data_IF_790860907985
#
_entry.id   IF_790860907985
#
_cell.length_a   1.000
_cell.length_b   1.000
_cell.length_c   1.000
_cell.angle_alpha   90.00
_cell.angle_beta   90.00
_cell.angle_gamma   90.00
#
_symmetry.space_group_name_H-M   'P 1'
#
loop_
_entity.id
_entity.type
_entity.pdbx_description
1 polymer ?
#
# COMPACT_ATOMS: atom_id res chain seq x y z
N UNK A 1 13.12 -18.88 -28.62
CA UNK A 1 11.77 -18.34 -28.99
C UNK A 1 11.25 -19.20 -27.69
N UNK A 2 10.89 -18.12 -26.31
CA UNK A 2 10.44 -18.05 -25.41
C UNK A 2 9.51 -17.91 -24.76
N UNK A 3 8.27 -18.70 -24.82
CA UNK A 3 6.96 -18.41 -24.55
C UNK A 3 6.91 -17.38 -23.34
N UNK A 4 6.66 -16.42 -23.45
CA UNK A 4 6.49 -14.87 -22.76
C UNK A 4 4.45 -15.50 -21.39
N UNK A 5 3.90 -16.37 -22.17
CA UNK A 5 2.76 -16.49 -21.69
C UNK A 5 2.07 -16.65 -20.06
N UNK A 6 3.41 -16.55 -19.32
CA UNK A 6 3.41 -16.37 -17.86
C UNK A 6 3.15 -15.36 -17.00
N UNK A 7 3.35 -14.15 -17.31
CA UNK A 7 3.25 -12.68 -16.88
C UNK A 7 1.86 -11.51 -17.13
N UNK A 8 0.86 -12.20 -17.88
CA UNK A 8 -0.35 -12.02 -17.62
C UNK A 8 -1.24 -11.70 -16.26
N UNK A 9 -0.52 -11.68 -15.42
CA UNK A 9 -1.61 -11.96 -14.07
C UNK A 9 -1.47 -10.70 -13.16
N UNK A 10 -0.83 -9.31 -13.75
CA UNK A 10 -0.84 -8.16 -12.74
C UNK A 10 -1.11 -7.24 -13.84
N UNK A 11 -1.79 -7.11 -15.10
CA UNK A 11 -2.17 -5.86 -15.97
C UNK A 11 -3.46 -6.51 -16.32
N UNK A 12 -4.52 -5.85 -15.97
CA UNK A 12 -5.79 -5.39 -16.83
C UNK A 12 -7.02 -6.58 -15.97
N UNK A 13 -7.07 -6.25 -15.06
CA UNK A 13 -8.47 -6.23 -13.99
C UNK A 13 -8.72 -4.66 -13.77
N UNK A 14 -9.81 -4.05 -14.87
CA UNK A 14 -10.17 -2.83 -14.80
C UNK A 14 -10.68 -2.90 -13.17
N UNK A 15 -10.59 -2.35 -11.76
CA UNK A 15 -10.14 -2.68 -10.70
C UNK A 15 -11.94 -1.80 -10.52
N UNK A 16 -13.26 -2.51 -10.60
CA UNK A 16 -13.82 -2.02 -9.73
C UNK A 16 -13.97 -0.77 -9.58
N UNK A 17 -14.69 0.62 -9.98
CA UNK A 17 -15.45 1.80 -9.38
C UNK A 17 -15.24 1.38 -7.55
N UNK A 18 -14.51 2.11 -6.21
CA UNK A 18 -15.26 2.88 -5.54
C UNK A 18 -15.28 1.35 -4.12
N UNK A 19 -15.24 -0.12 -4.37
CA UNK A 19 -15.59 -0.55 -3.13
C UNK A 19 -13.80 -2.28 -2.62
N UNK A 20 -13.15 -2.09 -3.92
CA UNK A 20 -12.15 -3.00 -3.96
C UNK A 20 -10.53 -2.94 -3.95
N UNK A 21 -10.14 -1.39 -3.21
CA UNK A 21 -8.55 -1.10 -2.96
C UNK A 21 -7.98 -0.75 -1.67
N UNK A 22 -8.59 -1.07 -0.63
CA UNK A 22 -8.00 -1.07 0.84
C UNK A 22 -7.55 -2.13 1.03
N UNK A 23 -7.01 -2.66 0.44
CA UNK A 23 -6.38 -4.32 0.90
C UNK A 23 -4.98 -4.12 1.20
N UNK A 24 -4.66 -4.55 2.56
CA UNK A 24 -3.21 -4.66 3.01
C UNK A 24 -2.81 -5.75 2.15
N UNK A 25 -2.00 -5.97 0.97
CA UNK A 25 -1.58 -7.32 0.73
C UNK A 25 -1.01 -8.33 1.83
N UNK A 26 -1.31 -9.74 2.17
CA UNK A 26 -0.56 -10.18 2.87
C UNK A 26 1.20 -10.78 2.66
N UNK A 27 1.80 -10.97 3.56
CA UNK A 27 3.27 -10.97 3.52
C UNK A 27 2.86 -12.42 2.62
N UNK A 28 4.25 -12.55 1.32
CA UNK A 28 4.27 -14.04 0.99
C UNK A 28 4.59 -14.90 2.14
N UNK A 29 3.97 -16.08 1.13
CA UNK A 29 5.03 -17.36 1.67
C UNK A 29 6.46 -17.13 1.47
N UNK A 30 7.22 -17.54 2.80
CA UNK A 30 8.66 -17.38 2.75
C UNK A 30 9.22 -15.86 2.83
N UNK A 31 8.39 -14.75 3.35
CA UNK A 31 9.17 -13.33 3.45
C UNK A 31 10.40 -13.79 4.20
N UNK A 32 11.35 -13.24 3.99
CA UNK A 32 12.57 -12.86 5.14
C UNK A 32 12.12 -11.38 6.17
N UNK A 33 12.19 -11.67 7.28
CA UNK A 33 12.12 -10.03 8.42
C UNK A 33 13.18 -9.20 7.44
N UNK A 34 12.98 -7.90 7.37
CA UNK A 34 13.81 -6.94 7.01
C UNK A 34 13.73 -5.95 7.95
N UNK A 35 13.83 -6.07 9.80
CA UNK A 35 13.96 -5.43 10.78
C UNK A 35 14.79 -3.82 10.33
N UNK A 36 16.38 -4.23 9.91
CA UNK A 36 16.76 -2.80 9.64
C UNK A 36 16.17 -2.09 9.16
N UNK A 37 15.11 -2.44 7.94
CA UNK A 37 14.77 -1.35 7.24
C UNK A 37 13.50 -0.74 7.73
N UNK A 38 13.28 -2.00 8.36
CA UNK A 38 11.94 -1.15 9.17
C UNK A 38 11.90 -0.28 10.05
N UNK A 39 12.97 -0.34 10.97
CA UNK A 39 13.95 0.53 11.50
C UNK A 39 14.31 2.37 11.08
N UNK A 40 14.77 1.92 10.12
CA UNK A 40 15.16 2.84 9.18
C UNK A 40 13.41 3.70 8.57
N UNK A 41 12.58 3.18 8.35
CA UNK A 41 11.00 3.36 7.99
C UNK A 41 10.38 4.11 9.30
N UNK A 42 10.89 3.84 10.52
CA UNK A 42 10.78 4.18 11.80
C UNK A 42 11.36 5.54 12.44
N UNK A 43 12.52 5.68 11.63
CA UNK A 43 13.63 6.77 12.42
C UNK A 43 12.83 8.15 11.10
N UNK A 44 12.37 7.63 9.94
CA UNK A 44 11.45 8.34 9.08
C UNK A 44 10.12 8.91 9.57
N UNK A 45 9.66 8.64 10.61
CA UNK A 45 8.38 8.80 10.74
C UNK A 45 7.98 10.10 11.50
N UNK A 46 9.54 11.03 11.49
CA UNK A 46 9.31 12.37 11.87
C UNK A 46 9.05 13.22 10.98
N UNK A 47 9.25 12.75 9.11
CA UNK A 47 9.22 13.58 8.16
C UNK A 47 7.33 13.68 7.71
N UNK A 48 7.54 14.28 6.86
CA UNK A 48 6.14 14.62 6.30
C UNK A 48 5.39 14.09 5.01
N UNK A 49 6.87 13.07 4.74
CA UNK A 49 6.67 12.17 3.72
C UNK A 49 7.71 11.28 3.56
N UNK A 50 7.36 10.22 3.47
CA UNK A 50 8.22 8.78 3.44
C UNK A 50 8.41 8.04 2.61
N UNK A 51 9.65 8.19 1.23
CA UNK A 51 9.13 7.32 0.06
C UNK A 51 10.46 6.50 -0.02
N UNK A 52 9.98 5.49 -0.04
CA UNK A 52 10.53 3.36 -0.98
C UNK A 52 10.50 3.64 -2.10
N UNK A 53 11.75 3.89 -3.01
CA UNK A 53 12.41 3.51 -3.91
C UNK A 53 13.40 2.67 -4.17
N UNK A 54 12.63 2.01 -4.60
CA UNK A 54 13.45 0.12 -5.16
C UNK A 54 13.25 -0.17 -6.69
N UNK A 55 13.67 -0.95 -7.78
CA UNK A 55 13.40 -1.54 -8.89
C UNK A 55 12.12 -2.32 -8.42
N UNK A 56 11.47 -2.50 -9.73
CA UNK A 56 10.06 -3.81 -9.80
C UNK A 56 10.94 -5.38 -9.18
N UNK A 57 10.17 -5.93 -8.32
CA UNK A 57 10.53 -7.16 -7.53
C UNK A 57 11.40 -6.81 -6.20
N UNK A 58 11.93 -5.71 -6.04
CA UNK A 58 12.38 -6.04 -4.70
C UNK A 58 11.83 -5.79 -3.32
N UNK A 59 10.64 -6.18 -3.12
CA UNK A 59 9.53 -6.44 -2.33
C UNK A 59 9.32 -4.95 -1.31
N UNK A 60 9.22 -3.96 -2.51
CA UNK A 60 8.90 -2.72 -1.33
C UNK A 60 7.40 -2.62 -0.64
N UNK A 61 6.43 -2.99 -1.83
CA UNK A 61 5.00 -3.39 -1.01
C UNK A 61 5.26 -4.45 0.35
N UNK A 62 5.87 -5.19 -0.04
CA UNK A 62 6.14 -6.66 1.36
C UNK A 62 6.43 -5.84 2.47
N UNK A 63 8.03 -4.70 2.17
CA UNK A 63 8.59 -3.94 3.20
C UNK A 63 7.43 -3.08 4.51
N UNK A 64 6.45 -2.63 3.24
CA UNK A 64 5.45 -1.39 3.59
C UNK A 64 4.10 -2.21 4.61
N UNK A 65 4.36 -3.29 4.39
CA UNK A 65 3.24 -4.69 4.81
C UNK A 65 3.85 -5.14 6.07
N UNK A 66 5.11 -5.45 6.51
CA UNK A 66 5.93 -6.03 7.80
C UNK A 66 6.31 -4.88 8.47
N UNK A 67 6.57 -3.09 7.83
CA UNK A 67 6.49 -2.02 8.94
C UNK A 67 4.82 -1.97 9.01
N UNK A 68 4.06 -1.71 8.80
CA UNK A 68 2.92 -1.30 8.98
C UNK A 68 2.26 -2.78 9.78
N UNK A 69 2.80 -3.94 10.10
CA UNK A 69 2.54 -4.89 10.93
C UNK A 69 3.40 -4.61 12.09
N UNK A 70 4.02 -4.02 12.64
CA UNK A 70 4.84 -3.85 13.93
C UNK A 70 4.75 -2.49 14.00
N UNK A 71 3.84 -1.73 13.78
CA UNK A 71 3.38 -0.44 14.31
C UNK A 71 2.25 -0.51 15.39
N UNK A 72 2.31 0.32 16.67
CA UNK A 72 1.57 0.03 17.12
C UNK A 72 0.43 0.48 17.10
N UNK A 73 -0.57 -0.10 17.63
CA UNK A 73 -2.43 -0.35 17.81
C UNK A 73 -2.75 1.49 17.44
N UNK A 74 -1.94 2.62 17.98
CA UNK A 74 -2.57 3.85 18.02
C UNK A 74 -2.46 3.94 16.37
N UNK A 75 -1.45 3.71 15.55
CA UNK A 75 -1.56 3.72 13.87
C UNK A 75 -2.10 2.82 13.31
N UNK A 76 -3.09 3.89 12.55
CA UNK A 76 -4.11 3.22 11.66
C UNK A 76 -3.71 3.45 10.37
N UNK A 77 -3.84 2.35 9.04
CA UNK A 77 -3.08 2.87 7.42
C UNK A 77 -3.99 2.24 6.94
N UNK A 78 -3.81 2.88 5.37
CA UNK A 78 -4.81 2.47 4.51
C UNK A 78 -4.07 2.31 3.25
N UNK A 79 -4.31 1.51 2.51
CA UNK A 79 -4.01 1.44 1.25
C UNK A 79 -4.41 1.65 0.19
N UNK A 80 -3.83 2.73 -0.13
CA UNK A 80 -4.57 3.43 -1.79
C UNK A 80 -3.68 2.89 -2.70
N UNK A 81 -3.99 2.36 -3.79
CA UNK A 81 -3.61 2.17 -5.11
C UNK A 81 -3.88 2.86 -6.07
N UNK A 82 -2.40 3.42 -6.96
CA UNK A 82 -2.78 4.80 -7.87
C UNK A 82 -2.64 4.19 -8.96
N UNK A 83 -2.85 4.70 -9.75
CA UNK A 83 -3.25 4.43 -11.45
C UNK A 83 -3.21 5.85 -12.07
N UNK A 84 -2.42 5.56 -13.78
CA UNK A 84 -2.13 6.26 -14.40
C UNK A 84 -3.12 8.09 -13.97
N UNK A 85 -4.48 8.09 -14.13
CA UNK A 85 -5.45 8.69 -13.69
C UNK A 85 -5.64 9.38 -12.89
N UNK A 86 -4.54 9.28 -11.60
CA UNK A 86 -4.37 10.18 -10.60
C UNK A 86 -3.56 11.24 -10.56
N UNK A 87 -3.11 11.29 -11.76
CA UNK A 87 -1.99 12.53 -11.96
C UNK A 87 -2.36 13.41 -11.88
N UNK A 88 -3.27 14.05 -11.86
CA UNK A 88 -4.15 14.69 -11.34
C UNK A 88 -4.43 15.16 -10.21
N UNK A 89 -4.02 16.76 -9.06
CA UNK A 89 -3.50 16.48 -8.14
C UNK A 89 -5.16 16.65 -7.39
N UNK A 90 -6.17 17.17 -7.96
CA UNK A 90 -7.58 17.20 -7.60
C UNK A 90 -8.57 16.00 -7.22
N UNK A 91 -8.05 14.86 -7.98
CA UNK A 91 -8.30 13.61 -8.08
C UNK A 91 -7.56 12.97 -7.52
N UNK A 92 -6.45 12.93 -7.06
CA UNK A 92 -5.49 12.20 -6.00
C UNK A 92 -6.42 12.82 -4.78
N UNK A 93 -6.06 13.88 -4.38
CA UNK A 93 -7.08 14.09 -3.46
C UNK A 93 -8.31 13.89 -3.02
N UNK A 94 -9.27 14.00 -3.94
CA UNK A 94 -10.60 13.45 -3.80
C UNK A 94 -10.73 12.11 -3.30
N UNK A 95 -9.72 11.14 -3.96
CA UNK A 95 -9.59 9.58 -3.70
C UNK A 95 -8.77 9.49 -2.70
N UNK A 96 -7.84 10.12 -2.17
CA UNK A 96 -7.09 10.12 -0.56
C UNK A 96 -8.20 10.62 0.49
N UNK A 97 -9.04 11.76 0.16
CA UNK A 97 -10.30 11.74 1.29
C UNK A 97 -10.81 10.89 1.46
N UNK A 98 -11.61 10.24 -0.03
CA UNK A 98 -12.51 9.53 0.25
C UNK A 98 -12.44 8.14 0.67
N UNK A 99 -11.10 7.89 0.72
CA UNK A 99 -9.95 6.62 1.14
C UNK A 99 -9.80 6.54 2.74
N UNK A 100 -9.90 7.85 3.63
CA UNK A 100 -9.62 8.57 5.02
C UNK A 100 -10.90 8.20 5.73
N UNK A 101 -11.80 8.98 4.77
CA UNK A 101 -13.48 9.00 5.46
C UNK A 101 -14.48 7.57 5.33
N UNK A 102 -14.18 6.45 4.49
CA UNK A 102 -14.44 5.25 4.43
C UNK A 102 -14.01 4.36 5.92
N UNK A 103 -12.67 5.11 5.98
CA UNK A 103 -11.72 4.01 7.63
C UNK A 103 -12.11 4.54 8.46
N UNK A 104 -12.65 6.18 8.20
CA UNK A 104 -13.11 6.09 9.82
C UNK A 104 -13.90 5.61 10.63
N UNK A 105 -15.20 5.90 9.38
CA UNK A 105 -16.17 5.27 9.84
C UNK A 105 -16.44 4.00 10.16
N UNK A 106 -15.26 3.13 9.34
CA UNK A 106 -15.41 1.89 9.70
C UNK A 106 -14.66 1.42 11.34
N UNK A 107 -13.71 2.50 11.49
CA UNK A 107 -13.11 2.51 12.54
C UNK A 107 -14.09 2.46 14.26
N UNK A 108 -14.36 3.71 13.47
CA UNK A 108 -16.05 4.22 14.88
C UNK A 108 -17.19 2.87 14.85
N UNK A 109 -17.22 1.97 13.93
CA UNK A 109 -17.79 0.87 14.01
C UNK A 109 -17.60 -0.52 14.81
N UNK A 110 -15.90 -0.52 15.44
CA UNK A 110 -15.49 -1.60 15.61
C UNK A 110 -15.21 -1.30 16.94
N UNK A 111 -15.00 -0.23 17.88
CA UNK A 111 -15.50 0.43 19.28
C UNK A 111 -16.66 0.34 19.69
#
# INVERSE_FOLDING_TARGET
MTDLSRMQGFADSAIPALEGRFFRPPLPEGYVPRSRLCQRLEDGLSGRLLLVCAPAGFGKSSLAVEFCQGLPDKWQNVWLGLSARDSDPGRFLERLLGSLQQFSRNWARRQ
#
